data_IF_412872556548
#
_entry.id   IF_412872556548
#
_cell.length_a   1.000
_cell.length_b   1.000
_cell.length_c   1.000
_cell.angle_alpha   90.00
_cell.angle_beta   90.00
_cell.angle_gamma   90.00
#
_symmetry.space_group_name_H-M   'P 1'
#
loop_
_entity.id
_entity.type
_entity.pdbx_description
1 polymer ?
#
# COMPACT_ATOMS: atom_id res chain seq x y z
N UNK A 1 4.35 0.84 14.53
CA UNK A 1 3.96 -0.41 13.56
C UNK A 1 4.82 -1.23 12.88
N UNK A 2 4.65 -0.39 11.54
CA UNK A 2 5.33 -0.63 10.37
C UNK A 2 6.87 -0.83 10.28
N UNK A 3 7.53 0.31 11.72
CA UNK A 3 8.79 0.30 11.84
C UNK A 3 9.79 -1.05 12.45
N UNK A 4 8.60 -2.05 13.38
CA UNK A 4 8.97 -3.00 14.58
C UNK A 4 9.03 -3.94 13.69
N UNK A 5 8.14 -4.14 12.60
CA UNK A 5 7.92 -5.06 11.50
C UNK A 5 8.94 -4.92 10.49
N UNK A 6 9.50 -3.87 10.34
CA UNK A 6 10.75 -4.02 9.23
C UNK A 6 11.62 -4.29 10.09
N UNK A 7 12.03 -4.06 11.41
CA UNK A 7 13.41 -4.46 12.22
C UNK A 7 13.32 -6.02 12.44
N UNK A 8 11.86 -6.52 13.04
CA UNK A 8 12.05 -7.78 13.59
C UNK A 8 11.91 -8.46 12.36
N UNK A 9 11.06 -8.56 11.67
CA UNK A 9 10.79 -9.56 10.22
C UNK A 9 11.51 -9.29 8.93
N UNK A 10 12.32 -9.61 8.71
CA UNK A 10 12.90 -9.70 7.36
C UNK A 10 12.97 -10.64 5.87
N UNK A 11 11.68 -11.36 6.60
CA UNK A 11 11.42 -12.21 5.53
C UNK A 11 9.27 -11.37 5.61
N UNK A 12 9.09 -10.41 6.08
CA UNK A 12 7.96 -9.94 6.03
C UNK A 12 7.48 -9.77 4.52
N UNK A 13 6.33 -10.40 3.84
CA UNK A 13 5.84 -10.31 2.36
C UNK A 13 4.41 -9.77 2.34
N UNK A 14 3.89 -9.61 3.27
CA UNK A 14 2.37 -8.86 3.43
C UNK A 14 1.88 -8.44 4.37
N UNK A 15 1.10 -7.39 4.67
CA UNK A 15 0.40 -6.86 5.42
C UNK A 15 -1.27 -6.49 4.85
N UNK A 16 -2.25 -6.93 6.09
CA UNK A 16 -3.57 -6.55 5.83
C UNK A 16 -4.16 -5.99 7.11
N UNK A 17 -4.39 -4.20 6.89
CA UNK A 17 -4.89 -3.96 7.90
C UNK A 17 -6.14 -3.93 7.71
N UNK A 18 -7.05 -3.33 8.83
CA UNK A 18 -8.07 -2.54 8.74
C UNK A 18 -8.19 -1.16 9.64
N UNK A 19 -9.40 -0.56 9.05
CA UNK A 19 -8.92 0.90 10.03
C UNK A 19 -8.98 2.19 9.12
N UNK A 20 -8.30 3.62 9.73
CA UNK A 20 -7.84 4.99 8.68
C UNK A 20 -6.42 4.63 8.57
N UNK A 21 -6.07 4.79 6.95
CA UNK A 21 -4.25 5.00 6.87
C UNK A 21 -4.23 6.57 6.41
N UNK A 22 -3.60 7.19 7.56
CA UNK A 22 -3.50 8.46 7.00
C UNK A 22 -1.65 8.34 6.55
N UNK A 23 -1.66 9.64 5.84
CA UNK A 23 -0.24 9.52 5.08
C UNK A 23 0.85 9.56 5.93
N UNK A 24 0.98 9.69 7.35
CA UNK A 24 2.35 8.96 8.16
C UNK A 24 2.09 7.57 8.36
N UNK A 25 0.83 7.07 8.46
CA UNK A 25 1.14 5.41 8.35
C UNK A 25 1.58 4.87 6.83
N UNK A 26 1.32 5.77 5.47
CA UNK A 26 2.29 5.56 4.60
C UNK A 26 3.21 5.58 4.40
N UNK A 27 3.75 6.66 4.94
CA UNK A 27 5.66 6.95 4.65
C UNK A 27 6.22 6.10 5.52
N UNK A 28 5.03 5.56 6.86
CA UNK A 28 5.89 4.24 7.85
C UNK A 28 5.93 2.97 7.03
N UNK A 29 4.65 2.52 5.98
CA UNK A 29 5.04 1.34 5.53
C UNK A 29 6.01 1.59 4.07
N UNK A 30 6.30 2.38 3.36
CA UNK A 30 7.33 3.32 2.68
C UNK A 30 8.80 3.07 3.28
N UNK A 31 9.17 3.48 4.56
CA UNK A 31 10.27 4.03 4.94
C UNK A 31 10.34 2.66 5.50
N UNK A 32 10.03 1.77 6.37
CA UNK A 32 9.72 0.86 7.15
C UNK A 32 10.07 -1.29 6.23
N UNK A 33 8.79 -0.71 5.32
CA UNK A 33 8.57 -2.15 4.56
C UNK A 33 8.56 -1.73 3.25
N UNK A 34 9.75 -1.46 2.73
CA UNK A 34 9.94 -1.11 1.01
C UNK A 34 10.34 -2.05 0.23
N UNK A 35 10.13 -3.13 0.73
CA UNK A 35 10.21 -4.62 0.34
C UNK A 35 9.12 -5.46 0.16
N UNK A 36 7.70 -5.13 0.64
CA UNK A 36 6.63 -5.64 0.94
C UNK A 36 5.74 -5.84 -0.33
N UNK A 37 5.45 -7.21 -0.52
CA UNK A 37 4.82 -7.66 -1.76
C UNK A 37 3.36 -7.68 -1.83
N UNK A 38 2.79 -7.85 -0.67
CA UNK A 38 1.20 -7.46 -0.46
C UNK A 38 0.98 -6.71 0.09
N UNK A 39 0.06 -5.93 -0.23
CA UNK A 39 -1.20 -4.95 0.81
C UNK A 39 -2.49 -5.27 0.43
N UNK A 40 -3.24 -5.46 1.79
CA UNK A 40 -4.79 -5.68 1.52
C UNK A 40 -5.34 -4.52 2.68
N UNK A 41 -6.21 -3.69 1.93
CA UNK A 41 -6.84 -2.21 2.63
C UNK A 41 -8.09 -2.38 2.74
N UNK A 42 -8.82 -3.58 2.92
CA UNK A 42 -10.37 -4.22 2.87
C UNK A 42 -10.85 -2.83 3.79
N UNK A 43 -11.93 -1.99 3.06
CA UNK A 43 -13.03 -1.01 3.67
C UNK A 43 -12.40 0.22 4.41
N UNK A 44 -11.25 0.68 3.82
CA UNK A 44 -10.24 1.63 4.40
C UNK A 44 -10.80 3.18 3.41
N UNK A 45 -10.99 4.43 4.12
CA UNK A 45 -10.75 5.36 3.29
C UNK A 45 -9.29 5.66 2.92
N UNK A 46 -8.93 5.39 2.62
CA UNK A 46 -7.94 5.62 1.57
C UNK A 46 -7.40 6.72 0.29
N UNK A 47 -6.93 8.01 0.72
CA UNK A 47 -6.86 9.08 -0.13
C UNK A 47 -5.65 8.74 -1.54
N UNK A 48 -6.74 9.46 -2.85
CA UNK A 48 -5.62 9.23 -3.79
C UNK A 48 -3.99 9.08 -3.34
N UNK A 49 -3.48 10.20 -2.63
CA UNK A 49 -1.69 10.57 -2.34
C UNK A 49 -0.87 9.60 -1.46
N UNK A 50 -1.92 8.83 -0.68
CA UNK A 50 -1.11 7.59 0.11
C UNK A 50 -1.05 6.59 -0.62
N UNK A 51 -2.28 6.20 -1.81
CA UNK A 51 -1.69 5.34 -2.28
C UNK A 51 -0.63 5.36 -3.28
N UNK A 52 -0.24 6.93 -4.08
CA UNK A 52 0.76 6.89 -4.54
C UNK A 52 2.16 6.68 -3.99
N UNK A 53 1.47 7.30 -2.79
CA UNK A 53 3.02 7.42 -1.61
C UNK A 53 3.53 5.98 -1.79
N UNK A 54 2.36 5.13 -1.20
CA UNK A 54 3.15 3.73 -1.60
C UNK A 54 3.27 2.82 -2.23
N UNK A 55 2.61 3.27 -3.66
CA UNK A 55 2.72 2.73 -5.12
C UNK A 55 4.35 2.65 -5.10
N UNK A 56 5.21 4.26 -5.52
CA UNK A 56 6.36 4.68 -5.48
C UNK A 56 7.28 4.27 -4.93
N UNK A 57 6.90 4.03 -3.40
CA UNK A 57 7.99 3.76 -2.88
C UNK A 57 8.24 2.22 -2.04
N UNK A 58 6.96 1.44 -2.28
CA UNK A 58 7.38 -0.21 -2.03
C UNK A 58 7.66 -0.78 -3.18
N UNK A 59 8.70 -0.50 -3.54
CA UNK A 59 9.43 -1.72 -4.89
C UNK A 59 9.02 -3.00 -5.33
N UNK A 60 8.71 -3.07 -4.10
CA UNK A 60 8.63 -4.97 -4.38
C UNK A 60 7.36 -5.34 -4.27
N UNK A 61 6.45 -4.45 -4.56
CA UNK A 61 4.83 -4.70 -4.49
C UNK A 61 4.61 -5.09 -5.66
N UNK A 62 3.92 -6.49 -5.42
CA UNK A 62 3.17 -7.43 -6.50
C UNK A 62 1.60 -6.72 -6.11
N UNK A 63 0.72 -6.71 -5.30
CA UNK A 63 -0.39 -6.75 -4.98
C UNK A 63 -0.56 -6.11 -4.19
N UNK A 64 -1.42 -4.77 -4.71
CA UNK A 64 -2.52 -3.97 -3.95
C UNK A 64 -3.82 -4.29 -4.25
N UNK A 65 -4.40 -4.33 -3.09
CA UNK A 65 -5.96 -4.70 -2.54
C UNK A 65 -6.53 -3.18 -2.25
N UNK A 66 -7.60 -2.36 -2.71
CA UNK A 66 -8.06 -1.70 -2.04
C UNK A 66 -9.57 -1.81 -2.27
N UNK A 67 -9.96 -3.14 -2.13
CA UNK A 67 -11.50 -3.57 -2.40
C UNK A 67 -12.31 -3.17 -1.37
N UNK A 68 -13.28 -3.12 -1.52
CA UNK A 68 -14.64 -2.62 -0.67
C UNK A 68 -14.65 -1.07 -0.03
N UNK A 69 -13.43 -0.36 -1.07
CA UNK A 69 -13.81 1.31 -1.02
C UNK A 69 -14.64 1.87 -1.84
N UNK A 70 -15.72 2.56 -1.52
CA UNK A 70 -16.39 3.61 -2.13
C UNK A 70 -15.58 4.37 -2.61
N UNK A 71 -14.43 5.26 -2.61
CA UNK A 71 -14.13 6.50 -2.88
C UNK A 71 -13.16 6.29 -3.61
N UNK A 72 -11.98 5.22 -3.83
CA UNK A 72 -11.16 5.48 -4.62
C UNK A 72 -11.22 5.40 -6.27
N UNK A 73 -10.65 6.69 -6.82
CA UNK A 73 -11.04 6.83 -8.58
C UNK A 73 -9.78 6.55 -9.08
N UNK A 74 -9.50 5.31 -9.49
CA UNK A 74 -8.56 5.02 -10.69
C UNK A 74 -8.32 6.01 -11.45
N UNK A 75 -7.58 7.31 -11.49
CA UNK A 75 -7.56 8.01 -12.96
C UNK A 75 -5.74 7.30 -13.69
N UNK A 76 -5.77 8.31 -14.36
CA UNK A 76 -4.80 7.74 -15.49
C UNK A 76 -3.07 7.73 -15.11
N UNK A 77 -3.06 8.40 -13.87
CA UNK A 77 -2.19 8.67 -13.35
C UNK A 77 -1.52 7.67 -12.64
N UNK A 78 -2.70 7.22 -11.37
CA UNK A 78 -2.60 6.03 -10.76
C UNK A 78 -2.10 4.39 -11.73
N UNK A 79 -2.96 4.84 -12.80
CA UNK A 79 -2.56 2.90 -13.42
C UNK A 79 -1.01 3.35 -13.88
N UNK A 80 -0.61 4.26 -14.40
CA UNK A 80 0.92 4.42 -15.19
C UNK A 80 1.61 4.42 -13.75
N UNK A 81 1.63 4.57 -12.36
CA UNK A 81 2.14 4.33 -11.42
C UNK A 81 2.54 3.05 -11.08
N UNK A 82 1.10 2.30 -11.03
CA UNK A 82 0.77 1.00 -10.81
C UNK A 82 1.20 0.39 -11.72
N UNK A 83 2.02 0.97 -13.05
CA UNK A 83 2.03 -0.67 -14.29
C UNK A 83 3.28 -1.70 -13.73
N UNK A 84 3.79 -1.43 -12.47
CA UNK A 84 4.60 -2.64 -12.45
C UNK A 84 4.37 -3.96 -11.35
N UNK A 85 2.80 -3.31 -10.53
CA UNK A 85 2.07 -3.82 -9.95
C UNK A 85 1.47 -4.72 -10.62
N UNK A 86 1.51 -6.37 -10.37
CA UNK A 86 0.76 -7.49 -10.79
C UNK A 86 -0.42 -7.54 -10.75
N UNK A 87 -0.99 -7.16 -9.72
CA UNK A 87 -2.39 -7.14 -9.29
C UNK A 87 -2.90 -5.88 -8.23
N UNK A 88 -3.48 -5.12 -8.96
CA UNK A 88 -4.33 -3.59 -8.43
C UNK A 88 -5.62 -3.99 -8.34
N UNK A 89 -6.33 -3.80 -7.55
CA UNK A 89 -7.38 -4.03 -6.99
C UNK A 89 -8.19 -2.67 -6.44
N UNK A 90 -9.34 -2.33 -6.63
CA UNK A 90 -9.75 -1.48 -6.18
C UNK A 90 -11.85 -0.97 -6.29
#
# INVERSE_FOLDING_TARGET
MAEQIGIHCEKFYGLKIRGLIEMNDAFGIVNYLPKIRNLDFPGFHIAKEEVLAIVDGCRELKRLSLKEYVGFKVDAESKKRAQGIAVFEF
#
